data_IF_498725568113
#
_entry.id   IF_498725568113
#
_cell.length_a   1.000
_cell.length_b   1.000
_cell.length_c   1.000
_cell.angle_alpha   90.00
_cell.angle_beta   90.00
_cell.angle_gamma   90.00
#
_symmetry.space_group_name_H-M   'P 1'
#
loop_
_entity.id
_entity.type
_entity.pdbx_description
1 polymer ?
#
# COMPACT_ATOMS: atom_id res chain seq x y z
N UNK A 1 14.33 4.88 8.25
CA UNK A 1 13.36 6.01 7.58
C UNK A 1 13.12 5.13 6.27
N UNK A 2 12.19 3.86 5.78
CA UNK A 2 11.98 3.69 4.60
C UNK A 2 11.70 4.81 3.53
N UNK A 3 13.04 4.76 2.85
CA UNK A 3 12.96 5.59 2.07
C UNK A 3 12.09 5.27 0.55
N UNK A 4 11.34 6.06 0.48
CA UNK A 4 10.61 5.73 -0.77
C UNK A 4 11.33 6.26 -2.13
N UNK A 5 12.70 5.37 -2.96
CA UNK A 5 13.20 6.10 -4.09
C UNK A 5 12.63 6.49 -5.12
N UNK A 6 13.03 7.85 -5.47
CA UNK A 6 12.20 8.20 -7.09
C UNK A 6 12.31 7.26 -7.69
N UNK A 7 12.01 6.10 -8.36
CA UNK A 7 11.95 4.74 -9.07
C UNK A 7 12.57 5.55 -10.40
N UNK A 8 13.84 4.94 -9.83
CA UNK A 8 14.93 5.22 -11.31
C UNK A 8 15.60 4.03 -11.83
N UNK A 9 15.04 4.63 -13.55
CA UNK A 9 14.90 3.75 -14.61
C UNK A 9 15.94 2.14 -14.35
N UNK A 10 17.40 2.42 -14.01
CA UNK A 10 17.46 1.13 -13.33
C UNK A 10 16.45 0.49 -12.70
N UNK A 11 15.78 0.48 -11.61
CA UNK A 11 15.01 -0.43 -11.27
C UNK A 11 14.10 -0.92 -11.97
N UNK A 12 13.64 -0.15 -13.14
CA UNK A 12 12.35 -0.83 -14.38
C UNK A 12 13.03 -1.70 -14.96
N UNK A 13 14.42 -1.07 -15.78
CA UNK A 13 15.28 -2.32 -16.01
C UNK A 13 15.58 -3.78 -15.25
N UNK A 14 15.91 -3.36 -14.25
CA UNK A 14 16.06 -4.98 -13.13
C UNK A 14 14.87 -6.18 -13.27
N UNK A 15 13.58 -5.24 -13.21
CA UNK A 15 12.67 -6.39 -13.75
C UNK A 15 12.34 -6.73 -15.20
N UNK A 16 12.95 -6.20 -15.93
CA UNK A 16 13.05 -6.51 -17.36
C UNK A 16 13.69 -8.36 -17.23
N UNK A 17 14.38 -8.47 -16.24
CA UNK A 17 15.31 -9.95 -16.14
C UNK A 17 13.56 -10.82 -15.81
N UNK A 18 13.82 -11.81 -16.88
CA UNK A 18 13.23 -12.96 -16.59
C UNK A 18 12.59 -13.64 -15.10
N UNK A 19 13.99 -14.20 -14.70
CA UNK A 19 14.33 -14.47 -13.30
C UNK A 19 13.78 -13.52 -12.36
N UNK A 20 13.34 -12.63 -12.29
CA UNK A 20 12.94 -11.29 -11.44
C UNK A 20 11.33 -11.58 -11.33
N UNK A 21 10.93 -11.55 -10.28
CA UNK A 21 9.31 -11.83 -9.76
C UNK A 21 8.65 -10.95 -10.22
N UNK A 22 7.79 -10.12 -11.00
CA UNK A 22 7.09 -9.36 -10.88
C UNK A 22 6.47 -8.75 -9.92
N UNK A 23 7.00 -8.47 -8.98
CA UNK A 23 6.34 -7.93 -7.36
C UNK A 23 7.18 -6.98 -6.90
N UNK A 24 6.26 -5.41 -6.82
CA UNK A 24 7.13 -4.80 -6.14
C UNK A 24 6.02 -4.35 -4.59
N UNK A 25 6.96 -3.89 -3.56
CA UNK A 25 6.11 -3.46 -2.64
C UNK A 25 6.63 -2.05 -2.16
N UNK A 26 6.00 -1.11 -2.42
CA UNK A 26 6.46 0.44 -1.71
C UNK A 26 4.77 1.02 -1.02
N UNK A 27 5.83 0.83 0.26
CA UNK A 27 4.58 1.29 1.52
C UNK A 27 4.46 2.85 1.63
N UNK A 28 3.14 3.30 0.71
CA UNK A 28 2.78 4.74 0.75
C UNK A 28 2.38 5.28 2.22
N UNK A 29 1.80 4.40 3.08
CA UNK A 29 1.52 4.39 3.95
C UNK A 29 0.01 5.69 4.30
N UNK A 30 0.06 6.48 3.91
CA UNK A 30 -1.33 7.95 3.43
C UNK A 30 -1.20 7.96 2.18
N UNK A 31 -2.51 8.21 1.50
CA UNK A 31 -2.90 9.07 0.23
C UNK A 31 -2.56 10.72 0.55
N UNK A 32 -2.66 11.00 2.15
CA UNK A 32 -2.77 12.61 2.17
C UNK A 32 -1.43 12.88 2.53
N UNK A 33 -0.70 13.41 1.72
CA UNK A 33 0.45 14.20 1.98
C UNK A 33 0.50 15.10 3.23
N UNK A 34 -0.60 15.39 3.64
CA UNK A 34 -0.14 16.10 5.18
C UNK A 34 -0.07 15.75 6.08
N UNK A 35 -1.11 13.84 6.11
CA UNK A 35 -0.64 13.17 7.33
C UNK A 35 0.97 12.61 6.55
N UNK A 36 1.52 12.71 5.51
CA UNK A 36 2.77 11.89 5.06
C UNK A 36 3.70 12.92 5.82
N UNK A 37 3.57 14.11 5.68
CA UNK A 37 4.18 15.00 6.17
C UNK A 37 4.81 14.66 7.53
N UNK A 38 3.37 14.52 8.62
CA UNK A 38 3.31 14.52 9.90
C UNK A 38 3.58 13.24 10.41
N UNK A 39 3.74 12.32 9.60
CA UNK A 39 4.65 10.88 9.86
C UNK A 39 5.91 11.14 9.38
N UNK A 40 6.60 11.81 9.17
CA UNK A 40 7.79 12.70 8.46
C UNK A 40 8.69 11.42 7.83
N UNK A 41 7.47 11.11 6.56
CA UNK A 41 7.82 10.65 5.31
C UNK A 41 8.61 12.00 4.20
N UNK A 42 9.81 11.82 3.96
CA UNK A 42 10.04 12.03 3.00
C UNK A 42 9.66 12.03 1.22
N UNK A 43 8.84 11.60 1.02
CA UNK A 43 7.79 11.82 -0.08
C UNK A 43 6.24 12.24 -0.20
N UNK A 44 5.72 11.88 -1.46
CA UNK A 44 4.33 11.91 -1.48
C UNK A 44 3.98 11.02 -1.97
N UNK A 45 2.41 11.18 -1.94
CA UNK A 45 1.30 10.13 -2.37
C UNK A 45 1.56 10.26 -4.27
N UNK A 46 1.96 11.26 -4.46
CA UNK A 46 2.57 11.28 -6.09
C UNK A 46 3.46 10.50 -6.64
N UNK A 47 4.23 10.06 -5.80
CA UNK A 47 5.54 9.36 -6.10
C UNK A 47 5.28 7.38 -6.15
N UNK A 48 4.28 7.16 -5.30
CA UNK A 48 3.64 5.91 -5.48
C UNK A 48 2.58 5.66 -6.79
N UNK A 49 2.15 6.99 -6.96
CA UNK A 49 0.90 7.08 -8.49
C UNK A 49 1.85 6.76 -9.47
N UNK A 50 2.97 7.58 -9.40
CA UNK A 50 3.98 7.52 -10.69
C UNK A 50 4.48 6.27 -10.79
N UNK A 51 5.11 5.43 -9.57
CA UNK A 51 5.71 4.19 -9.45
C UNK A 51 4.68 3.27 -9.95
N UNK A 52 3.07 3.34 -9.49
CA UNK A 52 2.23 2.20 -9.97
C UNK A 52 2.22 2.23 -11.34
N UNK A 53 1.70 3.48 -12.35
CA UNK A 53 1.43 3.86 -13.65
C UNK A 53 2.79 3.19 -14.19
N UNK A 54 4.22 3.64 -13.86
CA UNK A 54 4.88 3.30 -14.63
C UNK A 54 5.41 1.48 -14.43
N UNK A 55 5.13 1.13 -13.49
CA UNK A 55 5.01 -0.47 -13.65
C UNK A 55 3.96 -1.02 -14.52
N UNK A 56 3.02 -0.65 -14.25
CA UNK A 56 1.99 -1.47 -15.23
C UNK A 56 1.75 -1.14 -16.09
N UNK A 57 1.90 0.08 -16.90
CA UNK A 57 2.63 0.61 -18.08
C UNK A 57 3.45 -0.18 -18.73
N UNK A 58 4.36 -0.76 -18.10
CA UNK A 58 5.49 -1.47 -18.25
C UNK A 58 5.63 -2.33 -19.01
N UNK A 59 4.88 -3.27 -17.97
CA UNK A 59 4.89 -5.01 -18.32
C UNK A 59 3.65 -5.31 -17.99
N UNK A 60 2.52 -4.50 -18.09
CA UNK A 60 1.07 -5.23 -17.81
C UNK A 60 0.66 -5.63 -16.85
N UNK A 61 0.55 -6.88 -16.41
CA UNK A 61 0.88 -8.16 -15.18
C UNK A 61 1.51 -7.89 -14.58
N UNK A 62 1.43 -7.10 -13.50
CA UNK A 62 2.74 -6.73 -12.45
C UNK A 62 2.26 -6.41 -10.88
N UNK A 63 2.57 -7.25 -10.34
CA UNK A 63 2.10 -7.43 -8.81
C UNK A 63 2.67 -6.04 -7.81
N UNK A 64 1.86 -4.98 -7.56
CA UNK A 64 1.86 -4.30 -6.34
C UNK A 64 1.46 -4.04 -5.30
N UNK A 65 2.21 -4.36 -4.45
CA UNK A 65 1.87 -4.31 -2.63
C UNK A 65 2.23 -3.13 -1.93
N UNK A 66 1.58 -2.70 -0.97
CA UNK A 66 1.18 -1.36 -0.57
C UNK A 66 1.35 -1.54 1.21
N UNK A 67 1.77 -0.65 2.01
CA UNK A 67 1.15 -0.39 3.43
C UNK A 67 0.41 0.78 3.61
N UNK A 68 -0.94 0.82 3.91
CA UNK A 68 -1.29 1.80 4.50
C UNK A 68 -2.14 1.96 6.32
N UNK A 69 -1.76 2.61 6.69
CA UNK A 69 -1.83 3.15 7.96
C UNK A 69 -3.06 4.18 8.36
N UNK A 70 -4.14 3.59 9.24
CA UNK A 70 -5.45 4.14 9.60
C UNK A 70 -5.31 4.85 10.34
N UNK A 71 -6.01 5.89 11.04
CA UNK A 71 -6.41 6.24 12.46
C UNK A 71 -5.11 7.08 13.01
N UNK A 72 -4.28 7.80 12.16
CA UNK A 72 -3.19 8.63 12.42
C UNK A 72 -3.38 9.95 13.61
N UNK A 73 -2.89 10.47 14.06
CA UNK A 73 -3.74 11.28 15.63
C UNK A 73 -4.34 12.76 14.51
N UNK A 74 -3.47 13.14 13.54
CA UNK A 74 -4.12 14.14 12.52
C UNK A 74 -4.55 13.74 11.79
N UNK A 75 -4.55 12.60 11.38
CA UNK A 75 -5.55 12.16 10.14
C UNK A 75 -7.40 12.97 10.49
N UNK A 76 -7.69 13.70 9.64
CA UNK A 76 -8.86 14.27 9.28
C UNK A 76 -9.64 12.96 8.37
N UNK A 77 -11.09 13.62 8.50
CA UNK A 77 -12.00 12.50 7.86
C UNK A 77 -11.29 12.87 6.19
N UNK A 78 -11.26 14.14 5.63
CA UNK A 78 -10.71 14.90 4.11
C UNK A 78 -9.53 13.82 3.86
N UNK A 79 -8.47 13.86 4.58
CA UNK A 79 -7.28 12.81 4.83
C UNK A 79 -6.87 11.50 3.97
N UNK A 80 -8.18 11.19 5.34
CA UNK A 80 -9.27 9.97 5.35
C UNK A 80 -9.52 9.44 3.91
N UNK A 81 -10.12 10.41 2.93
CA UNK A 81 -11.08 9.97 2.06
C UNK A 81 -9.76 10.64 0.81
N UNK A 82 -8.33 10.95 0.82
CA UNK A 82 -7.74 11.22 0.29
C UNK A 82 -6.98 9.25 0.15
N UNK A 83 -6.91 9.37 1.15
CA UNK A 83 -5.96 7.64 0.92
C UNK A 83 -6.95 6.18 0.11
N UNK A 84 -8.35 6.78 0.32
CA UNK A 84 -9.34 6.11 -0.41
C UNK A 84 -9.08 6.34 -1.50
N UNK A 85 -9.18 7.44 -2.22
CA UNK A 85 -9.06 7.53 -3.26
C UNK A 85 -7.87 7.12 -4.03
N UNK A 86 -6.74 7.72 -3.74
CA UNK A 86 -5.63 6.87 -3.76
C UNK A 86 -5.68 5.37 -4.26
N UNK A 87 -6.20 4.46 -3.53
CA UNK A 87 -6.71 3.24 -3.14
C UNK A 87 -6.96 2.62 -4.46
N UNK A 88 -8.72 3.38 -4.79
CA UNK A 88 -9.43 3.40 -6.45
C UNK A 88 -8.27 3.76 -6.90
N UNK A 89 -7.81 5.02 -6.94
CA UNK A 89 -7.07 4.84 -8.23
C UNK A 89 -5.82 4.15 -8.79
N UNK A 90 -5.56 3.59 -8.14
CA UNK A 90 -3.60 2.86 -8.13
C UNK A 90 -4.46 1.35 -8.54
N UNK A 91 -5.52 0.60 -7.24
CA UNK A 91 -5.58 -0.37 -7.71
C UNK A 91 -4.62 -1.57 -7.10
N UNK A 92 -3.73 -1.40 -6.03
CA UNK A 92 -3.13 -2.14 -5.44
C UNK A 92 -3.40 -3.65 -5.48
N UNK A 93 -2.63 -4.58 -5.85
CA UNK A 93 -2.93 -5.87 -5.64
C UNK A 93 -2.70 -6.63 -4.21
N UNK A 94 -2.06 -5.49 -3.15
CA UNK A 94 -2.01 -6.25 -2.03
C UNK A 94 -2.02 -4.85 -1.31
N UNK A 95 -2.62 -4.95 -0.15
CA UNK A 95 -2.70 -3.85 0.83
C UNK A 95 -2.15 -4.38 1.83
N UNK A 96 -1.54 -4.35 2.64
CA UNK A 96 -0.98 -4.54 4.19
C UNK A 96 -1.54 -3.17 4.94
N UNK A 97 -2.68 -3.16 5.58
CA UNK A 97 -3.55 -2.70 6.58
C UNK A 97 -3.16 -2.78 7.69
N UNK A 98 -2.27 -1.35 8.51
CA UNK A 98 -2.27 -1.34 9.46
C UNK A 98 -3.26 0.01 10.62
N UNK A 99 -3.66 -0.48 11.85
CA UNK A 99 -4.37 0.88 12.60
C UNK A 99 -3.04 1.24 13.22
N UNK A 100 -3.19 2.19 13.17
CA UNK A 100 -2.09 3.62 14.15
C UNK A 100 -2.17 2.78 15.58
N UNK A 101 -0.40 2.73 16.04
CA UNK A 101 -0.12 2.54 17.65
C UNK A 101 0.40 3.01 18.29
N UNK A 102 0.09 4.12 18.89
CA UNK A 102 1.15 5.24 19.58
C UNK A 102 2.59 4.62 20.01
N UNK A 103 3.60 5.42 19.58
CA UNK A 103 4.71 4.85 20.23
C UNK A 103 5.37 5.52 21.72
N UNK A 104 5.47 4.81 22.17
CA UNK A 104 6.47 5.79 23.54
C UNK A 104 6.90 6.07 22.50
N UNK A 105 7.76 7.63 23.44
CA UNK A 105 8.57 8.68 23.14
C UNK A 105 8.56 9.35 21.81
N UNK A 106 7.43 9.18 20.93
CA UNK A 106 7.23 9.82 19.78
C UNK A 106 6.39 10.80 20.13
N UNK A 107 6.68 12.03 18.86
CA UNK A 107 5.73 13.27 19.60
C UNK A 107 4.22 12.70 19.14
N UNK A 108 3.70 12.04 17.35
CA UNK A 108 2.43 11.69 17.59
C UNK A 108 1.77 10.57 18.67
N UNK A 109 2.85 9.75 19.63
CA UNK A 109 2.21 9.63 20.82
C UNK A 109 1.18 10.58 22.06
N UNK A 110 2.03 12.13 21.61
CA UNK A 110 1.83 12.92 22.21
C UNK A 110 0.49 14.18 22.07
N UNK A 111 -0.48 13.10 20.78
CA UNK A 111 -1.27 14.11 20.26
C UNK A 111 -2.19 13.81 20.50
N UNK A 112 -3.66 14.04 20.38
CA UNK A 112 -4.86 13.47 20.88
C UNK A 112 -5.41 12.77 19.72
N UNK A 113 -5.57 11.25 20.44
CA UNK A 113 -5.64 10.03 19.58
C UNK A 113 -6.88 10.06 18.77
N UNK A 114 -7.24 9.29 17.59
CA UNK A 114 -8.77 9.58 16.89
C UNK A 114 -9.09 7.90 18.08
N UNK A 115 -10.59 8.64 17.89
CA UNK A 115 -11.75 7.64 18.99
C UNK A 115 -11.35 5.60 17.99
N UNK A 116 -11.80 5.11 18.50
CA UNK A 116 -11.19 3.35 18.08
C UNK A 116 -12.03 3.20 17.62
N UNK A 117 -13.79 3.85 17.53
CA UNK A 117 -14.66 3.25 16.90
C UNK A 117 -14.29 3.77 15.29
N UNK A 118 -13.43 5.22 15.14
CA UNK A 118 -13.35 5.97 14.24
C UNK A 118 -12.82 5.12 12.96
N UNK A 119 -11.38 4.69 14.31
CA UNK A 119 -10.05 3.68 13.58
C UNK A 119 -10.46 2.78 12.85
N UNK A 120 -11.33 1.94 13.61
CA UNK A 120 -12.29 0.45 13.11
C UNK A 120 -13.10 0.79 11.79
N UNK A 121 -13.42 1.87 11.78
CA UNK A 121 -14.58 2.53 10.53
C UNK A 121 -13.76 2.56 9.31
N UNK A 122 -12.77 3.54 9.63
CA UNK A 122 -11.56 3.59 8.22
C UNK A 122 -10.92 2.33 8.25
N UNK A 123 -10.70 1.30 8.98
CA UNK A 123 -9.70 -0.05 8.26
C UNK A 123 -11.11 -0.62 8.11
N UNK A 124 -12.22 -0.93 8.17
CA UNK A 124 -13.04 -1.96 7.79
C UNK A 124 -13.32 -1.07 5.95
N UNK A 125 -13.40 0.19 5.96
CA UNK A 125 -13.61 0.80 4.80
C UNK A 125 -12.53 0.33 3.87
N UNK A 126 -11.57 0.51 4.36
CA UNK A 126 -10.22 -0.11 3.58
C UNK A 126 -10.24 -1.48 2.86
N UNK A 127 -10.37 -2.26 3.92
CA UNK A 127 -10.48 -3.96 3.66
C UNK A 127 -11.82 -4.29 2.80
N UNK A 128 -12.55 -3.94 3.35
CA UNK A 128 -14.42 -3.67 1.89
C UNK A 128 -13.84 -3.64 0.42
N UNK A 129 -12.48 -2.00 0.44
CA UNK A 129 -12.62 -1.52 -0.60
C UNK A 129 -11.46 -2.72 -1.48
N UNK A 130 -9.91 -2.79 -0.55
CA UNK A 130 -9.80 -4.06 -1.02
C UNK A 130 -9.86 -5.47 -1.83
N UNK A 131 -10.91 -5.91 -1.13
CA UNK A 131 -11.63 -6.83 -1.22
C UNK A 131 -12.34 -7.08 -2.70
N UNK A 132 -13.13 -5.74 -2.45
CA UNK A 132 -14.01 -5.08 -4.10
C UNK A 132 -12.76 -5.26 -5.43
N UNK A 133 -11.60 -4.71 -5.20
CA UNK A 133 -10.70 -4.45 -5.82
C UNK A 133 -10.14 -5.55 -6.51
N UNK A 134 -9.54 -7.05 -5.47
CA UNK A 134 -9.05 -8.11 -5.65
C UNK A 134 -10.35 -9.02 -6.81
N UNK A 135 -11.24 -8.72 -6.32
CA UNK A 135 -12.85 -9.61 -6.40
C UNK A 135 -12.72 -9.21 -8.28
N UNK A 136 -12.76 -7.97 -8.43
CA UNK A 136 -12.72 -7.34 -10.10
C UNK A 136 -11.35 -8.07 -10.69
N UNK A 137 -10.17 -7.77 -10.07
CA UNK A 137 -9.34 -8.16 -10.65
C UNK A 137 -9.59 -10.14 -10.68
N UNK A 138 -10.00 -10.60 -9.88
CA UNK A 138 -10.15 -12.14 -10.15
C UNK A 138 -11.31 -12.17 -11.25
N UNK A 139 -12.51 -11.62 -11.61
CA UNK A 139 -13.28 -11.58 -12.53
C UNK A 139 -12.53 -11.56 -13.78
N UNK A 140 -11.85 -10.87 -14.33
CA UNK A 140 -10.69 -9.69 -15.30
C UNK A 140 -10.00 -11.30 -15.57
N UNK A 141 -9.46 -12.06 -14.10
CA UNK A 141 -8.61 -12.68 -14.84
C UNK A 141 -9.17 -14.13 -14.96
N UNK A 142 -10.35 -14.88 -14.86
CA UNK A 142 -11.39 -15.33 -15.76
C UNK A 142 -11.33 -15.28 -17.30
N UNK A 143 -11.11 -14.47 -17.60
CA UNK A 143 -10.93 -14.03 -19.12
C UNK A 143 -9.67 -14.86 -19.63
N UNK A 144 -8.61 -14.84 -18.50
CA UNK A 144 -7.26 -15.07 -19.09
C UNK A 144 -6.55 -16.53 -17.76
N UNK A 145 -6.18 -17.88 -18.49
CA UNK A 145 -5.98 -18.34 -17.22
C UNK A 145 -4.97 -18.33 -16.13
N UNK A 146 -5.09 -18.28 -15.13
CA UNK A 146 -4.13 -17.60 -14.50
C UNK A 146 -3.69 -19.50 -13.71
N UNK A 147 -1.94 -18.98 -13.82
CA UNK A 147 -1.10 -19.80 -13.12
C UNK A 147 -0.72 -19.02 -11.67
N UNK A 148 -1.62 -20.16 -10.92
CA UNK A 148 -1.35 -19.30 -9.17
C UNK A 148 -0.14 -20.45 -8.72
N UNK A 149 1.25 -19.83 -8.67
CA UNK A 149 2.55 -20.58 -7.68
C UNK A 149 1.67 -20.19 -6.60
N UNK A 150 1.28 -21.74 -5.99
CA UNK A 150 1.09 -21.17 -3.90
C UNK A 150 2.45 -21.46 -3.82
N UNK A 151 3.00 -20.37 -3.67
CA UNK A 151 4.20 -20.53 -2.39
C UNK A 151 3.79 -21.23 -1.05
N UNK A 152 4.00 -22.32 -0.90
CA UNK A 152 3.78 -22.92 0.78
C UNK A 152 4.68 -22.24 0.95
N UNK A 153 4.98 -21.27 2.29
CA UNK A 153 6.21 -21.05 3.25
C UNK A 153 6.09 -22.41 4.18
N UNK A 154 6.66 -23.42 4.21
CA UNK A 154 7.57 -24.17 5.54
C UNK A 154 7.84 -23.42 6.07
N UNK A 155 7.26 -23.78 7.09
CA UNK A 155 7.65 -23.35 8.10
C UNK A 155 9.21 -24.14 8.86
N UNK A 156 10.06 -23.42 8.51
CA UNK A 156 11.18 -24.22 9.16
C UNK A 156 11.14 -24.11 10.56
N UNK A 157 11.67 -25.54 11.78
CA UNK A 157 11.29 -25.49 12.97
C UNK A 157 12.37 -25.00 13.49
N UNK A 158 12.48 -23.99 14.26
CA UNK A 158 13.53 -23.43 14.94
C UNK A 158 13.81 -23.98 16.20
N UNK A 159 15.46 -25.01 15.87
CA UNK A 159 15.91 -26.18 17.32
C UNK A 159 17.15 -25.27 17.95
#
# INVERSE_FOLDING_TARGET
PMYMPRIRDGLLRSFENTKVFKFLHIPVQSGSNRVLKEMKRGYTSQVFRDANDKFRKKFGRFTISTDIIVGFPSESNENFEETVDLIKETRPDVINLSRYSARPGTKAAKMTQLDVSEVKRRSKVVYELEKNIINEMRDLSFLCKPFYVTVKCDRVPFG
#
